data_IF_804851562546
#
_entry.id   IF_804851562546
#
_cell.length_a   1.000
_cell.length_b   1.000
_cell.length_c   1.000
_cell.angle_alpha   90.00
_cell.angle_beta   90.00
_cell.angle_gamma   90.00
#
_symmetry.space_group_name_H-M   'P 1'
#
loop_
_entity.id
_entity.type
_entity.pdbx_description
1 polymer ?
#
# COMPACT_ATOMS: atom_id res chain seq x y z
N UNK A 1 8.50 -6.77 13.76
CA UNK A 1 8.20 -7.48 12.61
C UNK A 1 8.54 -6.09 11.47
N UNK A 2 9.16 -6.20 10.77
CA UNK A 2 9.40 -4.88 9.79
C UNK A 2 9.15 -5.58 8.45
N UNK A 3 7.85 -5.37 8.04
CA UNK A 3 7.44 -5.79 6.60
C UNK A 3 8.40 -5.26 5.52
N UNK A 4 9.07 -6.32 4.58
CA UNK A 4 10.21 -5.99 3.85
C UNK A 4 9.49 -5.43 2.48
N UNK A 5 9.09 -4.17 1.93
CA UNK A 5 8.98 -3.89 0.68
C UNK A 5 10.17 -3.97 -0.35
N UNK A 6 11.15 -5.41 -0.28
CA UNK A 6 12.15 -5.42 -1.46
C UNK A 6 11.63 -6.56 -2.21
N UNK A 7 10.65 -7.29 -2.56
CA UNK A 7 9.94 -8.14 -3.05
C UNK A 7 9.77 -7.80 -5.00
N UNK A 8 9.62 -6.37 -5.27
CA UNK A 8 9.65 -6.11 -6.40
C UNK A 8 10.80 -5.84 -7.43
N UNK A 9 11.79 -5.10 -6.35
CA UNK A 9 12.81 -4.70 -7.03
C UNK A 9 13.92 -6.01 -7.40
N UNK A 10 14.06 -7.04 -6.68
CA UNK A 10 14.33 -8.47 -6.71
C UNK A 10 13.79 -8.71 -8.40
N UNK A 11 12.56 -9.33 -8.45
CA UNK A 11 12.06 -9.58 -9.83
C UNK A 11 12.40 -8.50 -10.50
N UNK A 12 12.47 -7.27 -10.88
CA UNK A 12 12.87 -6.40 -11.95
C UNK A 12 14.20 -6.62 -11.92
N UNK A 13 15.17 -6.45 -11.13
CA UNK A 13 16.77 -6.69 -11.42
C UNK A 13 16.79 -8.19 -12.14
N UNK A 14 16.23 -8.95 -11.74
CA UNK A 14 16.35 -10.28 -12.34
C UNK A 14 16.15 -10.51 -13.86
N UNK A 15 15.12 -9.54 -14.45
CA UNK A 15 14.60 -9.60 -15.70
C UNK A 15 15.66 -8.47 -16.82
N UNK A 16 16.56 -7.95 -15.59
CA UNK A 16 18.03 -7.47 -16.86
C UNK A 16 17.43 -5.73 -16.49
N UNK A 17 16.91 -5.48 -15.51
CA UNK A 17 16.72 -3.78 -15.47
C UNK A 17 17.61 -3.45 -14.78
N UNK A 18 18.45 -1.96 -14.73
CA UNK A 18 19.23 -1.78 -13.95
C UNK A 18 18.81 -1.38 -12.28
N UNK A 19 18.93 -1.55 -11.51
CA UNK A 19 18.40 -1.74 -9.94
C UNK A 19 19.23 -0.99 -9.05
N UNK A 20 18.96 -0.61 -8.04
CA UNK A 20 19.89 0.41 -7.18
C UNK A 20 19.03 0.60 -6.02
N UNK A 21 18.96 0.27 -5.29
CA UNK A 21 18.47 -0.08 -3.62
C UNK A 21 18.72 1.35 -2.59
N UNK A 22 18.20 1.87 -2.29
CA UNK A 22 18.47 3.66 -1.41
C UNK A 22 18.38 2.77 -0.16
N UNK A 23 19.44 2.70 0.88
CA UNK A 23 18.44 2.37 2.44
C UNK A 23 19.14 3.17 3.42
N UNK A 24 18.86 3.27 4.51
CA UNK A 24 19.15 3.58 6.03
C UNK A 24 20.22 2.59 6.62
N UNK A 25 21.14 3.17 7.07
CA UNK A 25 22.33 1.88 7.41
C UNK A 25 21.50 1.65 8.72
N UNK A 26 21.79 0.08 8.80
CA UNK A 26 20.80 -0.80 10.22
C UNK A 26 20.61 -2.18 9.79
N UNK A 27 19.30 -3.07 9.87
CA UNK A 27 18.79 -3.93 9.94
C UNK A 27 19.13 -4.17 8.21
N UNK A 28 18.40 -3.46 7.50
CA UNK A 28 17.67 -3.59 6.18
C UNK A 28 18.92 -3.56 5.19
N UNK A 29 19.59 -2.88 5.31
CA UNK A 29 21.24 -2.32 4.94
C UNK A 29 21.67 -4.00 4.72
N UNK A 30 21.85 -4.63 5.92
CA UNK A 30 22.64 -5.37 6.14
C UNK A 30 21.95 -6.96 5.39
N UNK A 31 20.67 -7.14 5.36
CA UNK A 31 19.85 -8.08 3.99
C UNK A 31 20.16 -7.49 3.19
N UNK A 32 20.26 -6.06 2.32
CA UNK A 32 20.41 -6.10 1.61
C UNK A 32 21.82 -6.77 0.74
N UNK A 33 22.61 -6.79 1.35
CA UNK A 33 24.02 -7.45 1.35
C UNK A 33 24.26 -8.54 0.92
N UNK A 34 23.15 -9.46 1.35
CA UNK A 34 22.57 -11.01 2.17
C UNK A 34 22.07 -11.09 1.04
N UNK A 35 21.45 -10.21 0.38
CA UNK A 35 20.52 -10.44 -1.31
C UNK A 35 21.32 -10.12 -2.52
N UNK A 36 22.64 -10.03 -1.77
CA UNK A 36 23.37 -9.74 -3.32
C UNK A 36 23.52 -8.25 -3.97
N UNK A 37 23.11 -7.31 -3.20
CA UNK A 37 22.88 -5.79 -3.13
C UNK A 37 24.92 -4.95 -2.77
N UNK A 38 25.78 -4.80 -3.77
CA UNK A 38 26.59 -4.07 -3.51
C UNK A 38 27.00 -2.32 -2.79
N UNK A 39 27.72 -2.48 -1.72
CA UNK A 39 27.60 -1.18 -1.12
C UNK A 39 28.84 -0.42 -2.40
N UNK A 40 28.25 0.70 -3.04
CA UNK A 40 29.18 1.69 -3.52
C UNK A 40 28.62 1.44 -4.80
N UNK A 41 27.72 0.15 -5.51
CA UNK A 41 27.81 -0.08 -6.78
C UNK A 41 25.89 -0.37 -7.13
N UNK A 42 25.50 -0.83 -6.03
CA UNK A 42 24.15 -1.42 -6.31
C UNK A 42 23.22 -1.02 -4.98
N UNK A 43 23.83 -0.83 -4.17
CA UNK A 43 23.12 0.09 -2.50
C UNK A 43 24.25 1.02 -2.20
N UNK A 44 23.47 2.01 -1.69
CA UNK A 44 23.59 3.09 -1.33
C UNK A 44 22.93 3.78 -0.44
N UNK A 45 22.70 4.96 -0.13
CA UNK A 45 22.30 5.60 1.09
C UNK A 45 20.87 6.22 0.41
N UNK A 46 20.11 6.47 0.96
CA UNK A 46 18.51 7.08 0.31
C UNK A 46 19.22 7.72 -0.61
N UNK A 47 19.64 9.11 0.26
CA UNK A 47 19.58 10.70 -0.67
C UNK A 47 20.58 10.40 -2.43
N UNK A 48 21.65 9.35 -2.02
CA UNK A 48 22.94 9.24 -2.95
C UNK A 48 22.01 8.10 -4.13
N UNK A 49 21.46 7.59 -4.07
CA UNK A 49 20.39 6.55 -4.92
C UNK A 49 19.11 7.67 -5.52
N UNK A 50 18.74 8.78 -5.01
CA UNK A 50 17.36 9.81 -5.21
C UNK A 50 18.48 10.40 -6.58
N UNK A 51 19.46 10.99 -5.77
CA UNK A 51 19.96 11.56 -7.11
C UNK A 51 20.57 10.90 -8.51
N UNK A 52 21.26 9.58 -8.60
CA UNK A 52 21.43 9.06 -9.55
C UNK A 52 20.60 8.60 -10.70
N UNK A 53 19.71 8.18 -10.04
CA UNK A 53 18.67 7.40 -10.78
C UNK A 53 17.23 8.48 -11.62
N UNK A 54 16.63 7.60 -12.46
CA UNK A 54 15.26 8.70 -13.60
C UNK A 54 13.91 8.08 -13.30
N UNK A 55 14.00 6.82 -11.73
CA UNK A 55 12.53 6.23 -11.33
C UNK A 55 13.32 6.34 -10.26
N UNK A 56 12.20 6.79 -9.37
CA UNK A 56 12.43 6.57 -7.96
C UNK A 56 11.42 5.67 -7.18
N UNK A 57 11.50 4.63 -6.90
CA UNK A 57 10.44 3.74 -6.10
C UNK A 57 10.35 3.75 -5.20
N UNK A 58 9.03 5.31 -4.30
CA UNK A 58 8.76 5.27 -3.12
C UNK A 58 8.41 4.53 -2.30
N UNK A 59 9.29 2.94 -1.92
CA UNK A 59 8.65 1.75 -1.32
C UNK A 59 8.71 1.61 0.49
N UNK A 60 9.10 2.84 1.00
CA UNK A 60 9.19 3.02 2.26
C UNK A 60 7.99 2.86 3.02
N UNK A 61 7.56 2.46 4.43
CA UNK A 61 6.30 2.47 5.11
C UNK A 61 5.76 4.38 5.48
N UNK A 62 4.51 3.95 5.20
CA UNK A 62 3.59 5.45 5.20
C UNK A 62 4.13 6.47 6.02
N UNK A 63 4.72 5.93 7.22
CA UNK A 63 5.23 7.02 8.22
C UNK A 63 6.60 7.41 7.80
N UNK A 64 7.70 6.42 7.49
CA UNK A 64 8.70 6.81 6.62
C UNK A 64 9.03 7.29 5.44
N UNK A 65 8.18 7.15 4.38
CA UNK A 65 7.83 8.38 3.67
C UNK A 65 7.58 9.95 3.65
N UNK A 66 6.64 10.46 4.97
CA UNK A 66 6.73 11.35 5.72
C UNK A 66 8.08 11.77 6.14
N UNK A 67 8.56 11.23 6.76
CA UNK A 67 10.02 11.70 7.68
C UNK A 67 11.03 11.66 6.46
N UNK A 68 11.14 10.63 5.64
CA UNK A 68 11.97 10.50 4.06
C UNK A 68 11.75 11.95 3.38
N UNK A 69 10.90 12.65 3.09
CA UNK A 69 10.68 13.59 2.21
C UNK A 69 11.36 14.75 2.30
N UNK A 70 11.65 15.12 3.30
CA UNK A 70 12.72 16.42 3.43
C UNK A 70 13.46 16.22 2.60
N UNK A 71 14.61 15.03 3.15
CA UNK A 71 15.93 15.07 2.47
C UNK A 71 15.81 14.48 1.13
N UNK A 72 14.35 14.48 0.01
CA UNK A 72 14.66 13.68 -1.13
C UNK A 72 13.67 14.52 -2.41
N UNK A 73 13.22 15.54 -1.79
CA UNK A 73 11.92 16.44 -2.36
C UNK A 73 12.75 16.78 -3.49
N UNK A 74 13.74 17.84 -3.02
CA UNK A 74 14.65 18.79 -4.44
C UNK A 74 15.56 17.47 -5.11
N UNK A 75 15.54 16.70 -5.09
CA UNK A 75 16.52 15.61 -5.75
C UNK A 75 15.77 15.09 -6.47
N UNK A 76 14.10 15.23 -6.51
CA UNK A 76 13.26 14.00 -7.43
C UNK A 76 13.14 15.13 -9.35
N UNK A 77 13.33 16.19 -8.89
CA UNK A 77 12.70 17.19 -9.72
C UNK A 77 13.42 16.80 -11.27
N UNK A 78 12.43 16.42 -12.31
CA UNK A 78 12.23 15.96 -13.68
C UNK A 78 12.64 14.37 -13.72
N UNK A 79 11.83 14.00 -12.56
CA UNK A 79 12.02 12.34 -12.49
C UNK A 79 10.74 11.61 -12.30
N UNK A 80 10.86 10.33 -12.31
CA UNK A 80 9.63 9.90 -12.30
C UNK A 80 9.56 9.54 -10.46
N UNK A 81 8.72 9.37 -10.13
CA UNK A 81 8.14 9.10 -8.77
C UNK A 81 7.04 8.03 -8.60
N UNK A 82 7.53 6.67 -8.15
CA UNK A 82 6.69 5.86 -8.16
C UNK A 82 6.07 5.48 -6.61
N UNK A 83 4.81 5.26 -6.20
CA UNK A 83 4.47 4.49 -4.99
C UNK A 83 3.95 3.05 -5.66
N UNK A 84 3.79 2.31 -4.43
CA UNK A 84 3.37 0.86 -4.62
C UNK A 84 1.66 0.95 -3.63
N UNK A 85 1.56 2.32 -2.86
CA UNK A 85 0.00 2.09 -2.33
C UNK A 85 0.01 3.94 -2.54
N UNK A 86 -1.05 4.24 -2.12
CA UNK A 86 -1.69 5.74 -2.65
C UNK A 86 -1.73 6.54 -1.62
N UNK A 87 -1.41 6.49 -0.45
CA UNK A 87 -1.55 7.51 1.19
C UNK A 87 -0.90 8.43 1.25
N UNK A 88 0.42 8.11 1.02
CA UNK A 88 1.16 9.26 1.20
C UNK A 88 0.17 10.78 -0.35
N UNK A 89 0.29 10.23 -1.12
CA UNK A 89 -0.45 11.71 -2.45
C UNK A 89 -1.83 11.41 -2.00
N UNK A 90 -2.73 10.60 -1.42
CA UNK A 90 -4.45 11.00 -1.08
C UNK A 90 -4.04 11.82 0.40
N UNK A 91 -3.30 11.65 1.27
CA UNK A 91 -3.62 12.20 2.24
C UNK A 91 -2.15 13.35 2.61
N UNK A 92 -1.52 13.89 1.07
CA UNK A 92 -0.39 14.87 1.30
C UNK A 92 -0.52 16.13 2.27
N UNK A 93 -1.82 16.53 2.43
CA UNK A 93 -2.18 17.68 3.51
C UNK A 93 -1.39 17.22 5.01
N UNK A 94 -1.73 15.60 5.34
CA UNK A 94 -1.02 15.23 6.39
C UNK A 94 0.27 14.90 6.66
N UNK A 95 0.68 14.35 5.04
CA UNK A 95 2.15 13.50 5.06
C UNK A 95 3.06 14.44 4.70
N UNK A 96 2.52 15.63 4.42
CA UNK A 96 3.30 16.40 3.91
C UNK A 96 4.47 16.44 2.04
N UNK A 97 4.22 15.14 1.91
CA UNK A 97 4.71 14.41 0.50
C UNK A 97 3.91 15.65 -0.33
N UNK A 98 4.30 16.04 -1.02
CA UNK A 98 3.92 16.51 -2.20
C UNK A 98 4.93 16.90 -3.52
N UNK A 99 4.67 15.95 -4.62
CA UNK A 99 5.45 15.48 -5.17
C UNK A 99 5.59 17.27 -6.08
N UNK A 100 7.13 17.63 -6.85
CA UNK A 100 7.27 18.85 -7.70
C UNK A 100 6.85 18.66 -8.84
N UNK A 101 5.77 19.75 -9.81
CA UNK A 101 4.97 19.68 -10.59
C UNK A 101 5.89 19.43 -11.95
N UNK A 102 7.45 19.22 -11.95
CA UNK A 102 8.11 18.56 -12.94
C UNK A 102 8.52 17.11 -12.90
N UNK A 103 7.87 16.64 -11.91
CA UNK A 103 8.07 14.88 -11.46
C UNK A 103 6.51 14.30 -12.09
N UNK A 104 7.12 13.17 -12.97
CA UNK A 104 5.99 12.35 -13.43
C UNK A 104 5.08 11.45 -12.32
N UNK A 105 4.27 11.32 -11.44
CA UNK A 105 3.46 10.43 -10.43
C UNK A 105 3.24 9.69 -10.61
N UNK A 106 3.52 8.08 -10.47
CA UNK A 106 3.06 6.79 -10.92
C UNK A 106 2.92 6.35 -9.25
N UNK A 107 1.59 5.40 -9.99
CA UNK A 107 1.55 4.12 -9.22
C UNK A 107 1.03 2.81 -9.29
N UNK A 108 1.81 2.06 -8.95
CA UNK A 108 1.57 0.46 -9.44
C UNK A 108 1.44 -0.65 -8.05
N UNK A 109 0.05 -0.56 -8.07
CA UNK A 109 0.06 -1.20 -6.19
C UNK A 109 -0.58 -3.11 -6.43
N UNK A 110 0.55 -3.79 -6.18
CA UNK A 110 0.55 -5.64 -5.83
C UNK A 110 -0.64 -5.57 -5.22
N UNK A 111 -1.81 -6.62 -5.68
CA UNK A 111 -2.79 -6.95 -4.66
C UNK A 111 -2.32 -8.33 -4.61
N UNK A 112 -2.17 -9.35 -2.99
CA UNK A 112 -1.33 -10.23 -2.67
C UNK A 112 -2.06 -11.60 -3.15
N UNK A 113 -3.11 -11.58 -4.35
CA UNK A 113 -3.49 -12.81 -5.19
C UNK A 113 -3.03 -12.44 -6.49
N UNK A 114 -1.88 -11.88 -7.06
CA UNK A 114 -1.48 -12.13 -8.69
C UNK A 114 -2.15 -11.06 -9.10
N UNK A 115 -3.46 -10.30 -8.35
CA UNK A 115 -3.71 -9.32 -9.92
C UNK A 115 -3.44 -8.06 -8.88
N UNK A 116 -3.62 -6.85 -10.27
CA UNK A 116 -2.44 -5.73 -9.57
C UNK A 116 -3.44 -3.99 -10.37
N UNK A 117 -3.15 -3.13 -9.50
CA UNK A 117 -3.96 -2.20 -9.76
C UNK A 117 -2.68 -1.18 -10.40
N UNK A 118 -3.55 -0.59 -11.73
CA UNK A 118 -2.59 0.67 -12.25
C UNK A 118 -3.54 2.12 -12.27
N UNK A 119 -2.47 3.84 -11.57
CA UNK A 119 -2.70 4.79 -11.66
C UNK A 119 -2.03 5.45 -11.98
N UNK A 120 -2.47 6.64 -12.22
CA UNK A 120 -2.18 8.04 -12.54
C UNK A 120 -1.93 9.26 -11.92
N UNK A 121 -1.42 10.14 -12.38
CA UNK A 121 -1.53 11.88 -11.95
C UNK A 121 -0.77 12.07 -12.87
N UNK A 122 -1.17 13.16 -13.43
CA UNK A 122 -0.88 14.41 -14.59
C UNK A 122 0.08 13.97 -15.91
N UNK A 123 -0.54 14.94 -17.24
CA UNK A 123 -0.36 14.89 -18.34
C UNK A 123 1.02 14.56 -18.97
N UNK A 124 1.03 13.84 -19.83
CA UNK A 124 2.14 12.79 -20.80
C UNK A 124 2.58 11.86 -20.63
N UNK A 125 3.74 11.14 -20.48
CA UNK A 125 4.30 9.68 -20.65
C UNK A 125 3.74 8.73 -19.39
N UNK A 126 3.05 9.62 -18.39
CA UNK A 126 2.94 8.41 -16.76
C UNK A 126 2.28 7.87 -17.30
N UNK A 127 1.11 7.36 -18.00
CA UNK A 127 0.36 6.20 -18.41
C UNK A 127 1.02 4.99 -18.94
N UNK A 128 2.18 5.31 -19.83
CA UNK A 128 2.92 4.35 -20.48
C UNK A 128 4.08 3.92 -19.67
N UNK A 129 4.50 4.44 -18.62
CA UNK A 129 5.48 4.49 -17.90
C UNK A 129 4.73 3.62 -16.86
N UNK A 130 3.72 3.69 -16.50
CA UNK A 130 3.03 3.18 -14.79
C UNK A 130 2.59 1.39 -15.77
N UNK A 131 2.50 1.53 -16.62
CA UNK A 131 2.30 0.32 -17.60
C UNK A 131 3.30 -0.72 -17.95
N UNK A 132 4.01 0.54 -18.16
CA UNK A 132 5.68 -0.58 -18.52
C UNK A 132 6.31 -0.89 -17.45
N UNK A 133 6.26 -0.09 -16.30
CA UNK A 133 6.69 -0.87 -14.48
C UNK A 133 5.78 -1.79 -14.83
N UNK A 134 4.42 -2.15 -14.73
CA UNK A 134 3.91 -3.17 -14.12
C UNK A 134 3.87 -4.82 -15.03
N UNK A 135 4.45 -4.67 -16.06
CA UNK A 135 5.10 -5.37 -16.97
C UNK A 135 6.44 -5.65 -16.51
N UNK A 136 7.32 -5.14 -15.93
CA UNK A 136 8.58 -4.98 -15.74
C UNK A 136 8.72 -5.73 -14.36
N UNK A 137 7.21 -5.41 -13.79
CA UNK A 137 7.29 -6.19 -12.12
C UNK A 137 6.93 -7.66 -12.58
N UNK A 138 6.17 -7.94 -13.88
CA UNK A 138 5.73 -9.35 -13.76
C UNK A 138 4.32 -10.01 -13.77
N UNK A 139 3.46 -8.33 -13.67
CA UNK A 139 2.27 -8.70 -13.59
C UNK A 139 1.44 -9.17 -14.37
N UNK A 140 0.57 -10.20 -13.99
CA UNK A 140 -0.70 -10.88 -15.12
C UNK A 140 -1.60 -10.11 -15.10
N UNK A 141 -2.15 -9.41 -14.60
CA UNK A 141 -3.51 -8.53 -14.54
C UNK A 141 -3.30 -6.71 -14.38
N UNK A 142 -3.47 -6.25 -15.10
CA UNK A 142 -3.67 -4.57 -15.20
C UNK A 142 -4.44 -3.98 -15.03
N UNK A 143 -4.83 -3.29 -14.08
CA UNK A 143 -6.25 -2.81 -14.66
C UNK A 143 -6.21 -0.64 -14.09
N UNK A 144 -7.00 -0.19 -14.52
CA UNK A 144 -6.10 1.93 -14.61
C UNK A 144 -7.16 1.64 -13.28
N UNK A 145 -7.11 2.98 -12.49
CA UNK A 145 -7.89 3.81 -11.58
C UNK A 145 -6.87 4.91 -11.08
N UNK A 146 -7.38 5.61 -9.80
CA UNK A 146 -7.29 6.91 -9.42
C UNK A 146 -6.29 6.44 -7.57
N UNK A 147 -5.49 7.22 -7.64
CA UNK A 147 -4.67 7.37 -6.13
C UNK A 147 -5.33 7.16 -4.69
N UNK A 148 -6.77 7.91 -5.39
CA UNK A 148 -7.99 8.11 -3.97
C UNK A 148 -8.78 6.42 -3.97
N UNK A 149 -8.99 5.83 -4.92
CA UNK A 149 -9.74 5.11 -5.09
C UNK A 149 -9.26 3.38 -4.75
N UNK A 150 -8.06 3.50 -5.31
CA UNK A 150 -7.30 2.41 -5.11
C UNK A 150 -6.88 2.73 -3.34
N UNK A 151 -6.22 4.06 -2.88
CA UNK A 151 -6.49 4.32 -1.43
C UNK A 151 -7.29 3.61 -0.47
N UNK A 152 -8.70 3.91 -1.24
CA UNK A 152 -9.99 3.95 -0.41
C UNK A 152 -10.48 2.34 -0.59
N UNK A 153 -10.28 1.67 -1.95
CA UNK A 153 -10.34 0.15 -1.72
C UNK A 153 -9.20 -0.71 -0.82
N UNK A 154 -7.96 0.19 -0.66
CA UNK A 154 -7.01 -0.87 0.03
C UNK A 154 -7.47 -1.01 1.20
N UNK A 155 -7.88 0.47 1.91
CA UNK A 155 -7.78 0.26 3.16
C UNK A 155 -9.46 -0.06 3.64
N UNK A 156 -10.52 -0.13 2.97
CA UNK A 156 -11.58 -0.38 2.72
C UNK A 156 -11.14 -2.50 3.00
N UNK A 157 -10.63 -2.94 1.97
CA UNK A 157 -10.21 -4.39 2.12
C UNK A 157 -9.57 -4.79 3.20
N UNK A 158 -8.32 -4.09 3.97
CA UNK A 158 -7.90 -4.60 5.27
C UNK A 158 -8.34 -4.29 6.22
N UNK A 159 -9.26 -3.23 6.33
CA UNK A 159 -10.03 -3.43 7.63
C UNK A 159 -11.28 -4.47 7.34
N UNK A 160 -11.56 -4.47 6.09
CA UNK A 160 -12.59 -5.87 5.46
C UNK A 160 -12.20 -7.14 6.02
N UNK A 161 -12.45 -7.52 4.92
CA UNK A 161 -12.47 -9.02 4.57
C UNK A 161 -10.79 -9.83 5.34
N UNK A 162 -9.82 -9.32 4.09
CA UNK A 162 -8.65 -9.94 4.26
C UNK A 162 -8.13 -9.78 5.68
N UNK A 163 -8.40 -8.99 6.82
CA UNK A 163 -8.17 -8.55 7.89
C UNK A 163 -9.09 -8.57 8.93
N UNK A 164 -9.72 -7.92 9.02
CA UNK A 164 -10.52 -7.52 10.37
C UNK A 164 -11.55 -8.49 10.32
N UNK A 165 -12.45 -9.28 9.35
CA UNK A 165 -13.44 -10.12 9.28
C UNK A 165 -12.62 -10.79 9.76
N UNK A 166 -11.75 -11.60 8.69
CA UNK A 166 -11.16 -13.25 9.21
C UNK A 166 -10.70 -13.19 10.45
N UNK A 167 -9.80 -12.03 11.30
CA UNK A 167 -9.60 -12.14 12.60
C UNK A 167 -10.49 -12.26 13.55
N UNK A 168 -11.79 -11.05 13.39
CA UNK A 168 -12.70 -11.58 13.65
C UNK A 168 -13.45 -12.78 14.24
N UNK A 169 -13.31 -13.29 13.03
CA UNK A 169 -14.44 -14.89 13.00
C UNK A 169 -13.00 -15.93 13.44
N UNK A 170 -12.06 -15.93 13.47
CA UNK A 170 -11.45 -16.84 14.51
C UNK A 170 -11.15 -16.42 15.46
N UNK A 171 -10.88 -15.30 16.28
CA UNK A 171 -11.36 -15.19 17.59
C UNK A 171 -12.62 -15.60 17.91
N UNK A 172 -13.83 -15.02 17.55
CA UNK A 172 -15.44 -15.26 18.00
C UNK A 172 -15.43 -16.64 18.00
N UNK A 173 -14.85 -18.13 16.54
CA UNK A 173 -14.71 -19.56 16.73
C UNK A 173 -13.96 -20.01 18.37
N UNK A 174 -12.94 -19.25 18.25
CA UNK A 174 -12.05 -19.82 19.24
C UNK A 174 -12.72 -19.63 20.76
N UNK A 175 -13.16 -18.63 20.81
CA UNK A 175 -13.94 -18.32 22.14
C UNK A 175 -14.75 -19.02 22.25
N UNK A 176 -15.72 -18.90 21.29
CA UNK A 176 -16.78 -19.97 21.48
C UNK A 176 -16.24 -21.53 21.76
N UNK A 177 -15.65 -22.42 21.07
CA UNK A 177 -15.25 -23.64 21.49
C UNK A 177 -14.51 -23.77 22.67
N UNK A 178 -13.60 -22.65 23.38
CA UNK A 178 -13.12 -22.60 24.84
C UNK A 178 -14.42 -22.45 25.46
N UNK A 179 -15.09 -22.11 25.66
CA UNK A 179 -16.45 -22.10 26.10
C UNK A 179 -17.72 -23.36 26.33
N UNK A 180 -17.41 -24.31 25.61
CA UNK A 180 -17.71 -25.01 24.95
C UNK A 180 -16.89 -26.31 25.98
N UNK A 181 -15.78 -26.18 26.44
CA UNK A 181 -15.34 -27.29 26.78
C UNK A 181 -13.65 -27.85 26.05
N UNK A 182 -13.63 -27.35 24.60
CA UNK A 182 -12.48 -27.14 24.06
C UNK A 182 -11.64 -26.85 24.45
N UNK A 183 -10.43 -27.69 24.35
CA UNK A 183 -8.71 -27.16 24.15
C UNK A 183 -8.30 -26.62 23.56
N UNK A 184 -7.10 -25.22 24.15
CA UNK A 184 -6.60 -24.56 22.74
C UNK A 184 -6.23 -24.89 21.57
N UNK A 185 -5.69 -26.03 21.71
CA UNK A 185 -5.08 -27.08 20.44
C UNK A 185 -6.46 -26.91 19.70
N UNK A 186 -7.24 -28.14 20.35
CA UNK A 186 -8.87 -28.22 19.78
C UNK A 186 -9.39 -26.83 18.63
N UNK A 187 -9.57 -25.76 19.72
CA UNK A 187 -10.65 -24.29 19.16
C UNK A 187 -9.45 -24.01 18.20
N UNK A 188 -7.67 -23.78 18.44
CA UNK A 188 -7.10 -23.40 17.27
C UNK A 188 -7.05 -24.25 15.57
N UNK A 189 -7.20 -25.46 16.07
CA UNK A 189 -6.87 -26.00 14.91
C UNK A 189 -7.95 -26.14 13.99
N UNK A 190 -9.36 -26.18 14.30
CA UNK A 190 -10.94 -26.18 13.99
C UNK A 190 -10.83 -24.51 13.22
N UNK A 191 -9.79 -23.86 13.92
CA UNK A 191 -10.41 -22.26 12.92
C UNK A 191 -9.70 -21.96 11.67
N UNK A 192 -8.62 -23.38 11.11
CA UNK A 192 -7.78 -23.26 10.41
C UNK A 192 -8.63 -23.81 8.80
N UNK A 193 -9.05 -23.03 7.74
CA UNK A 193 -9.46 -23.57 6.57
C UNK A 193 -8.76 -24.45 6.48
N UNK A 194 -7.56 -24.30 6.02
CA UNK A 194 -6.53 -25.44 5.63
C UNK A 194 -6.68 -26.81 6.22
N UNK A 195 -6.90 -26.74 7.45
CA UNK A 195 -7.13 -28.28 8.44
C UNK A 195 -8.56 -29.11 7.76
N UNK A 196 -9.52 -28.71 6.89
CA UNK A 196 -10.97 -28.82 6.94
C UNK A 196 -10.85 -29.93 5.91
N UNK A 197 -11.32 -31.24 6.24
CA UNK A 197 -11.47 -31.86 5.31
C UNK A 197 -12.67 -32.13 4.44
N UNK A 198 -12.88 -32.77 3.36
CA UNK A 198 -13.87 -32.57 2.48
C UNK A 198 -14.56 -31.79 2.42
N UNK A 199 -15.35 -32.89 3.47
CA UNK A 199 -16.84 -33.26 4.10
C UNK A 199 -17.31 -32.09 4.78
N UNK A 200 -15.84 -31.25 5.88
CA UNK A 200 -16.02 -29.78 6.44
C UNK A 200 -16.77 -29.07 5.31
N UNK A 201 -15.41 -28.77 4.04
CA UNK A 201 -16.03 -28.31 3.00
C UNK A 201 -16.80 -27.75 2.75
N UNK A 202 -17.35 -28.89 2.43
CA UNK A 202 -19.12 -28.88 2.07
C UNK A 202 -20.33 -28.38 2.94
N UNK A 203 -19.82 -28.88 4.17
CA UNK A 203 -20.80 -28.60 5.51
C UNK A 203 -20.74 -26.83 5.43
N UNK A 204 -19.54 -26.08 5.31
CA UNK A 204 -19.20 -24.83 5.01
C UNK A 204 -20.06 -24.15 3.98
N UNK A 205 -20.87 -25.06 2.75
CA UNK A 205 -21.50 -24.37 1.94
C UNK A 205 -23.10 -24.08 2.51
N UNK A 206 -23.66 -25.02 3.52
CA UNK A 206 -25.17 -25.08 4.29
C UNK A 206 -25.09 -23.85 4.85
N UNK A 207 -24.00 -23.57 5.34
CA UNK A 207 -23.74 -22.20 6.71
C UNK A 207 -23.65 -21.05 5.75
N UNK A 208 -22.88 -20.76 4.78
CA UNK A 208 -22.58 -19.60 3.86
C UNK A 208 -23.23 -18.78 3.89
N UNK A 209 -24.62 -18.96 3.73
CA UNK A 209 -25.65 -18.16 3.30
C UNK A 209 -26.31 -17.05 4.99
N UNK A 210 -25.96 -17.84 5.91
CA UNK A 210 -25.72 -17.17 7.22
C UNK A 210 -24.71 -16.23 7.71
N UNK A 211 -23.96 -16.92 7.14
CA UNK A 211 -22.68 -16.18 7.51
C UNK A 211 -22.48 -14.57 7.08
N UNK A 212 -22.79 -15.02 5.28
CA UNK A 212 -23.41 -13.55 3.91
C UNK A 212 -23.88 -12.62 5.36
N UNK A 213 -25.48 -13.64 5.24
CA UNK A 213 -26.03 -12.33 5.96
C UNK A 213 -25.79 -11.26 7.43
N UNK A 214 -25.21 -11.79 7.96
CA UNK A 214 -24.66 -10.97 9.04
C UNK A 214 -23.36 -10.60 8.96
N UNK A 215 -22.35 -10.84 7.99
CA UNK A 215 -21.05 -10.08 7.55
C UNK A 215 -22.03 -8.89 6.71
N UNK A 216 -22.30 -8.88 5.37
CA UNK A 216 -23.06 -7.92 4.36
C UNK A 216 -23.34 -6.49 5.07
N UNK A 217 -23.98 -5.92 6.27
CA UNK A 217 -24.06 -5.01 7.06
C UNK A 217 -22.93 -4.68 7.74
N UNK A 218 -22.34 -5.13 7.70
CA UNK A 218 -20.81 -4.74 8.52
C UNK A 218 -20.25 -4.37 7.60
N UNK A 219 -20.23 -4.84 6.64
CA UNK A 219 -19.23 -4.78 5.37
C UNK A 219 -19.75 -3.20 4.66
N UNK A 220 -21.13 -3.05 4.91
CA UNK A 220 -21.88 -2.27 4.25
C UNK A 220 -21.80 -0.44 5.09
N UNK A 221 -21.67 -0.99 6.53
CA UNK A 221 -20.67 0.08 7.38
C UNK A 221 -19.68 0.81 7.40
N UNK A 222 -18.98 -0.46 7.32
CA UNK A 222 -17.00 -0.38 7.45
C UNK A 222 -17.36 0.56 6.00
N UNK A 223 -17.35 0.12 4.93
CA UNK A 223 -17.38 0.44 3.74
C UNK A 223 -17.52 2.68 4.07
N UNK A 224 -18.62 2.43 4.48
CA UNK A 224 -19.50 4.20 4.52
C UNK A 224 -18.30 4.76 5.93
N UNK A 225 -18.02 4.51 7.15
CA UNK A 225 -17.47 4.51 8.06
C UNK A 225 -16.04 5.21 6.83
N UNK A 226 -15.12 4.19 6.68
CA UNK A 226 -13.83 4.91 5.51
C UNK A 226 -13.89 6.26 4.96
N UNK A 227 -15.26 5.87 4.05
CA UNK A 227 -15.93 7.14 3.43
C UNK A 227 -16.26 8.26 4.10
N UNK A 228 -16.58 8.28 5.08
CA UNK A 228 -17.25 9.32 6.40
C UNK A 228 -16.47 9.93 7.08
N UNK A 229 -15.38 8.95 7.29
CA UNK A 229 -13.71 9.31 8.19
C UNK A 229 -13.56 10.67 7.29
N UNK A 230 -13.28 10.77 6.13
CA UNK A 230 -12.38 11.20 4.59
C UNK A 230 -13.26 12.73 4.84
N UNK A 231 -14.65 12.51 4.95
CA UNK A 231 -15.48 13.56 4.32
C UNK A 231 -15.19 14.62 5.49
N UNK A 232 -15.59 14.11 7.38
CA UNK A 232 -15.20 14.91 8.18
C UNK A 232 -13.58 15.55 7.90
N UNK A 233 -12.78 15.25 7.74
CA UNK A 233 -11.73 15.51 8.12
C UNK A 233 -11.37 16.71 6.75
N UNK A 234 -12.26 16.46 5.36
CA UNK A 234 -12.23 17.86 4.29
C UNK A 234 -13.26 18.77 4.83
N UNK A 235 -14.32 18.71 5.56
CA UNK A 235 -15.45 19.43 6.45
C UNK A 235 -14.56 19.89 7.51
N UNK A 236 -13.52 19.53 8.14
CA UNK A 236 -12.53 20.44 9.28
C UNK A 236 -12.59 21.38 9.35
N UNK A 237 -12.87 22.29 10.51
CA UNK A 237 -12.21 24.13 10.04
C UNK A 237 -11.02 24.12 10.09
N UNK A 238 -9.86 23.34 10.42
CA UNK A 238 -8.94 23.09 9.68
C UNK A 238 -8.33 22.92 8.64
N UNK A 239 -9.16 22.31 7.96
CA UNK A 239 -9.12 22.14 6.52
C UNK A 239 -9.64 22.98 5.68
N UNK A 240 -10.69 23.77 5.72
CA UNK A 240 -11.80 24.77 5.58
C UNK A 240 -10.58 26.33 5.62
N UNK A 241 -10.13 26.38 6.89
CA UNK A 241 -9.48 26.87 6.84
C UNK A 241 -7.91 27.16 5.94
N UNK A 242 -7.40 25.89 5.78
CA UNK A 242 -6.42 25.73 5.55
C UNK A 242 -6.54 26.07 3.53
N UNK A 243 -7.75 25.60 2.88
CA UNK A 243 -8.18 25.99 1.46
C UNK A 243 -8.07 27.52 1.55
N UNK A 244 -8.32 28.31 2.37
CA UNK A 244 -8.87 29.98 2.27
C UNK A 244 -7.41 30.01 2.73
N UNK A 245 -6.76 29.87 3.52
CA UNK A 245 -5.22 30.48 3.37
C UNK A 245 -4.61 30.33 1.84
N UNK A 246 -4.56 28.93 1.95
CA UNK A 246 -4.30 28.70 0.62
C UNK A 246 -4.26 29.58 -0.74
N UNK A 247 -5.47 29.58 -1.04
CA UNK A 247 -6.50 30.76 -2.11
C UNK A 247 -6.07 31.97 -1.79
N UNK A 248 -5.49 32.66 -0.48
CA UNK A 248 -5.04 33.92 -0.60
C UNK A 248 -3.67 34.00 -0.88
N UNK A 249 -2.78 32.95 -1.04
CA UNK A 249 -1.68 32.86 -1.18
C UNK A 249 -1.11 33.59 -2.53
N UNK A 250 -0.12 34.71 -2.61
CA UNK A 250 -0.42 35.28 -4.00
C UNK A 250 0.46 33.83 -5.27
N UNK A 251 0.05 34.12 -6.61
CA UNK A 251 0.88 33.33 -7.50
C UNK A 251 2.24 33.01 -7.50
N UNK A 252 3.49 33.89 -7.24
CA UNK A 252 4.68 33.97 -7.11
C UNK A 252 4.79 32.92 -6.12
N UNK A 253 3.95 32.46 -5.02
CA UNK A 253 4.24 31.30 -4.05
C UNK A 253 3.42 30.10 -4.32
N UNK A 254 2.87 29.64 -5.59
CA UNK A 254 2.61 28.91 -5.85
C UNK A 254 3.55 27.40 -6.43
N UNK A 255 4.95 28.13 -6.49
CA UNK A 255 5.86 26.94 -7.21
C UNK A 255 6.54 25.81 -6.59
#
# INVERSE_FOLDING_TARGET
MVLKVVINLVIIRDKGFKVVIGLRKGPSWDLAKEDGWIEGETLFEITEACKNDTTIMYLLSDADQKTAWNSIKDLIHGKTLYFSYGFSIVFKDKTGVIPPNDCDVIMVAPKGSGTTVLILFLEGRAEERAYDTGIAMGLGYIFPTTFERETYSDLTGKCGIPMGCIQGIFKAQFEVLISNGHTSSEAFNETMYNNCSTTARRGALDWMNKFYSATEPVVEELCESVRNELKELRESQLWQTAVTVRSLCLETQKN
#
